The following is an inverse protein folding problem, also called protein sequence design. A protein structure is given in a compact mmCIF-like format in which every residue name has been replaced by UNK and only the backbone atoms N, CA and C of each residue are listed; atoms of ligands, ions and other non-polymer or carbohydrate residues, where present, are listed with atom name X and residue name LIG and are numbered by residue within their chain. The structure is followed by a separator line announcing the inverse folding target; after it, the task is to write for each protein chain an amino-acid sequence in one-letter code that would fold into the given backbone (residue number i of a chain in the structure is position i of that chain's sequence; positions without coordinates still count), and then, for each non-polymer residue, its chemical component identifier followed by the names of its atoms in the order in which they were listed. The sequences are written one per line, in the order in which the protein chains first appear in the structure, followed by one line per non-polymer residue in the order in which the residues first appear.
data_IF_741559920135
#
_entry.id   IF_741559920135
#
_cell.length_a   1.000
_cell.length_b   1.000
_cell.length_c   1.000
_cell.angle_alpha   90.00
_cell.angle_beta   90.00
_cell.angle_gamma   90.00
#
_symmetry.space_group_name_H-M   'P 1'
#
loop_
_entity.id
_entity.type
_entity.pdbx_description
1 polymer ?
#
# COMPACT_ATOMS: atom_id res chain seq x y z
N UNK A 1 -23.44 -22.08 -8.62
CA UNK A 1 -21.88 -22.42 -9.03
C UNK A 1 -21.75 -20.84 -9.53
N UNK A 2 -21.18 -20.46 -9.15
CA UNK A 2 -20.52 -18.87 -9.90
C UNK A 2 -19.67 -19.42 -10.63
N UNK A 3 -19.96 -18.77 -12.29
CA UNK A 3 -18.48 -18.94 -12.93
C UNK A 3 -16.98 -18.31 -12.54
N UNK A 4 -16.00 -18.75 -12.45
CA UNK A 4 -14.48 -18.35 -12.20
C UNK A 4 -14.74 -17.92 -13.54
N UNK A 5 -13.89 -16.77 -13.65
CA UNK A 5 -13.70 -16.18 -15.09
C UNK A 5 -12.01 -16.07 -14.64
N UNK A 6 -11.25 -16.31 -16.11
CA UNK A 6 -9.84 -16.54 -15.39
C UNK A 6 -9.43 -15.20 -16.57
N UNK A 7 -8.35 -14.44 -15.53
CA UNK A 7 -8.31 -13.23 -16.34
C UNK A 7 -6.53 -13.79 -15.75
N UNK A 8 -5.93 -14.47 -16.98
CA UNK A 8 -4.23 -14.52 -15.97
C UNK A 8 -3.38 -13.73 -16.92
N UNK A 9 -4.48 -12.72 -16.94
CA UNK A 9 -2.82 -11.41 -17.88
C UNK A 9 -3.08 -9.98 -17.22
N UNK A 10 -2.43 -9.22 -16.89
CA UNK A 10 -2.47 -8.26 -17.05
C UNK A 10 -3.10 -7.21 -18.13
N UNK A 11 -3.98 -5.85 -17.36
CA UNK A 11 -5.10 -5.16 -18.90
C UNK A 11 -3.96 -3.92 -18.47
N UNK A 12 -4.18 -3.24 -19.47
CA UNK A 12 -4.32 -1.46 -19.71
C UNK A 12 -5.12 -1.34 -18.28
N UNK A 13 -4.29 -0.18 -17.62
CA UNK A 13 -4.81 0.15 -16.05
C UNK A 13 -3.96 1.47 -15.71
N UNK A 14 -3.94 1.31 -14.47
CA UNK A 14 -2.81 2.17 -13.35
C UNK A 14 -1.36 1.67 -13.95
N UNK A 15 -0.63 2.84 -14.76
CA UNK A 15 0.61 2.59 -14.83
C UNK A 15 1.77 2.70 -13.77
N UNK A 16 2.74 2.57 -14.13
CA UNK A 16 4.30 3.10 -12.85
C UNK A 16 4.89 4.07 -13.56
N UNK A 17 5.15 4.78 -13.02
CA UNK A 17 6.15 5.91 -13.59
C UNK A 17 7.55 5.53 -12.06
N UNK A 18 8.30 5.31 -12.40
CA UNK A 18 9.66 5.23 -11.58
C UNK A 18 10.46 6.09 -11.65
N UNK A 19 11.53 6.73 -11.05
CA UNK A 19 12.53 7.86 -10.93
C UNK A 19 14.00 6.68 -10.09
N UNK A 20 13.59 5.85 -9.68
CA UNK A 20 14.40 5.04 -8.99
C UNK A 20 15.32 4.31 -9.91
N UNK A 21 16.74 3.80 -9.31
CA UNK A 21 17.29 3.48 -10.56
C UNK A 21 17.03 2.10 -11.06
N UNK A 22 16.52 1.22 -10.20
CA UNK A 22 16.43 -0.18 -10.48
C UNK A 22 15.09 -0.20 -11.57
N UNK A 23 14.75 1.07 -11.71
CA UNK A 23 13.38 1.40 -12.96
C UNK A 23 12.65 -0.14 -12.60
N UNK A 24 12.20 -0.99 -13.53
CA UNK A 24 11.14 -2.06 -13.51
C UNK A 24 11.50 -3.21 -12.98
N UNK A 25 13.29 -3.74 -12.49
CA UNK A 25 14.00 -4.56 -12.63
C UNK A 25 13.44 -4.96 -10.72
N UNK A 26 13.29 -3.84 -9.81
CA UNK A 26 12.35 -4.07 -8.37
C UNK A 26 11.31 -4.80 -8.70
N UNK A 27 10.71 -4.46 -9.68
CA UNK A 27 9.01 -5.03 -9.47
C UNK A 27 8.74 -5.91 -10.20
N UNK A 28 8.05 -6.81 -9.20
CA UNK A 28 7.51 -8.61 -9.57
C UNK A 28 6.40 -8.51 -9.63
N UNK A 29 5.62 -9.34 -10.01
CA UNK A 29 4.28 -9.96 -10.32
C UNK A 29 4.08 -11.28 -9.76
N UNK A 30 2.82 -11.82 -9.36
CA UNK A 30 2.07 -13.25 -8.90
C UNK A 30 1.20 -13.62 -9.59
N UNK A 31 0.48 -14.71 -8.85
CA UNK A 31 -0.68 -15.47 -10.26
C UNK A 31 -1.61 -15.20 -9.28
N UNK A 32 -2.24 -13.90 -8.93
CA UNK A 32 -3.41 -13.12 -8.38
C UNK A 32 -3.29 -13.56 -6.43
N UNK A 33 -4.57 -14.10 -5.88
CA UNK A 33 -4.73 -14.00 -4.40
C UNK A 33 -5.13 -15.33 -4.16
N UNK A 34 -5.57 -15.79 -3.06
CA UNK A 34 -6.45 -16.84 -2.32
C UNK A 34 -6.81 -16.22 -1.04
N UNK A 35 -7.80 -16.48 -0.82
CA UNK A 35 -8.73 -17.13 0.57
C UNK A 35 -7.82 -16.84 1.79
N UNK A 36 -7.76 -15.89 2.76
CA UNK A 36 -6.96 -15.69 3.97
C UNK A 36 -7.25 -17.14 4.48
N UNK A 37 -8.67 -17.94 4.34
CA UNK A 37 -8.58 -19.46 5.38
C UNK A 37 -7.38 -20.55 4.15
N UNK A 38 -7.22 -20.39 3.43
CA UNK A 38 -6.47 -21.37 2.33
C UNK A 38 -4.98 -21.33 2.50
N UNK A 39 -4.79 -19.55 2.99
CA UNK A 39 -3.09 -19.25 2.92
C UNK A 39 -2.37 -19.28 4.34
N UNK A 40 -1.33 -20.15 4.39
CA UNK A 40 -0.65 -20.68 5.15
C UNK A 40 -0.04 -18.98 5.54
N UNK A 41 -0.69 -18.59 6.93
CA UNK A 41 0.07 -17.26 7.66
C UNK A 41 1.37 -17.39 7.33
N UNK A 42 2.10 -16.46 7.66
CA UNK A 42 2.99 -15.94 8.33
C UNK A 42 3.35 -15.82 10.20
N UNK A 43 4.00 -16.18 10.43
CA UNK A 43 4.42 -16.62 11.98
C UNK A 43 5.47 -14.74 12.46
N UNK A 44 4.45 -14.10 13.19
CA UNK A 44 5.09 -13.06 13.80
C UNK A 44 5.84 -13.49 14.56
N UNK A 45 7.20 -12.82 15.14
CA UNK A 45 7.87 -12.87 16.23
C UNK A 45 8.35 -12.14 16.21
N UNK A 46 8.27 -11.09 17.61
CA UNK A 46 8.25 -9.55 17.91
C UNK A 46 8.48 -9.11 19.16
N UNK A 47 9.39 -8.84 19.61
CA UNK A 47 9.68 -8.42 21.09
C UNK A 47 8.89 -9.73 21.78
N UNK A 48 8.05 -9.87 22.72
CA UNK A 48 7.33 -10.77 23.45
C UNK A 48 6.43 -11.03 22.63
N UNK A 49 6.02 -10.90 21.64
CA UNK A 49 4.74 -11.49 20.88
C UNK A 49 5.09 -12.90 19.74
N UNK A 50 4.36 -13.78 19.67
CA UNK A 50 4.50 -14.75 18.86
C UNK A 50 3.22 -15.19 18.64
N UNK A 51 2.72 -14.73 17.03
CA UNK A 51 1.35 -15.00 17.02
C UNK A 51 1.43 -15.34 15.19
N UNK A 52 0.25 -16.10 15.44
CA UNK A 52 -0.14 -15.67 12.76
C UNK A 52 -1.12 -14.25 13.44
N UNK A 53 -0.93 -13.55 12.38
CA UNK A 53 -1.86 -12.81 11.90
C UNK A 53 -2.87 -13.37 11.91
N UNK A 54 -4.73 -12.33 11.89
CA UNK A 54 -5.97 -13.23 11.74
C UNK A 54 -5.81 -11.59 10.78
N UNK A 55 -7.11 -12.54 9.70
CA UNK A 55 -7.49 -11.33 8.89
C UNK A 55 -8.97 -11.26 9.03
N UNK A 56 -9.80 -10.22 8.61
CA UNK A 56 -11.24 -10.34 8.13
C UNK A 56 -11.50 -12.04 7.39
N UNK A 57 -13.05 -11.43 7.72
CA UNK A 57 -13.66 -13.32 7.26
C UNK A 57 -13.48 -12.92 5.54
N UNK A 58 -13.26 -11.70 4.74
CA UNK A 58 -13.49 -11.08 3.59
C UNK A 58 -11.97 -11.02 2.45
N UNK A 59 -11.04 -11.76 3.90
CA UNK A 59 -9.57 -10.91 3.63
C UNK A 59 -9.28 -11.95 1.89
N UNK A 60 -8.49 -11.21 1.24
CA UNK A 60 -7.73 -11.96 0.02
C UNK A 60 -6.31 -11.44 0.43
N UNK A 61 -5.36 -12.46 0.02
CA UNK A 61 -3.92 -12.28 0.19
C UNK A 61 -2.79 -12.72 -1.09
N UNK A 62 -2.32 -11.99 -1.05
CA UNK A 62 -1.47 -12.47 -2.78
C UNK A 62 -0.64 -13.63 -2.51
N UNK A 63 -0.58 -14.67 -3.24
CA UNK A 63 0.59 -15.69 -3.52
C UNK A 63 1.37 -15.70 -3.67
N UNK A 64 2.14 -16.37 -3.16
CA UNK A 64 3.99 -16.05 -2.72
C UNK A 64 4.94 -16.40 -3.64
N UNK A 65 4.08 -16.89 -5.17
CA UNK A 65 4.86 -17.49 -6.34
C UNK A 65 5.18 -16.02 -7.35
N UNK A 66 5.89 -15.32 -6.79
CA UNK A 66 6.49 -13.52 -6.68
C UNK A 66 7.49 -14.40 -8.34
N UNK A 67 7.72 -13.38 -9.58
CA UNK A 67 8.35 -13.51 -10.43
C UNK A 67 8.45 -11.91 -10.96
N UNK A 68 9.85 -11.83 -11.59
CA UNK A 68 9.98 -10.75 -12.77
C UNK A 68 8.98 -10.26 -13.48
N UNK A 69 8.77 -9.53 -13.56
CA UNK A 69 7.82 -9.20 -14.93
C UNK A 69 8.23 -9.30 -16.65
N UNK A 70 7.33 -9.39 -17.15
CA UNK A 70 7.80 -9.88 -18.70
C UNK A 70 7.85 -8.55 -19.67
N UNK A 71 8.93 -8.48 -20.74
CA UNK A 71 8.36 -7.49 -21.39
C UNK A 71 7.07 -6.90 -21.89
N UNK A 72 6.39 -7.56 -21.94
CA UNK A 72 4.79 -7.49 -22.23
C UNK A 72 3.97 -6.66 -21.22
N UNK A 73 4.39 -7.08 -20.21
CA UNK A 73 4.07 -7.24 -18.67
C UNK A 73 4.61 -5.25 -18.73
N UNK A 74 6.24 -5.25 -18.68
CA UNK A 74 6.41 -3.74 -18.71
C UNK A 74 6.03 -2.62 -19.75
N UNK A 75 5.92 -3.07 -20.79
CA UNK A 75 5.00 -2.51 -22.01
C UNK A 75 3.43 -2.11 -21.30
N UNK A 76 2.69 -2.47 -20.59
CA UNK A 76 1.61 -2.39 -20.45
C UNK A 76 1.45 -1.70 -18.93
N UNK A 77 2.39 -1.75 -17.78
CA UNK A 77 2.28 -0.83 -16.72
C UNK A 77 2.98 0.19 -17.31
N UNK A 78 3.99 0.62 -18.42
CA UNK A 78 4.81 1.82 -19.05
C UNK A 78 3.54 2.33 -19.39
N UNK A 79 3.23 2.96 -18.74
CA UNK A 79 1.73 4.26 -19.88
C UNK A 79 2.38 5.20 -20.64
N UNK A 80 2.00 5.44 -21.88
CA UNK A 80 2.18 6.49 -22.72
C UNK A 80 0.88 7.18 -22.87
N UNK A 81 0.30 7.51 -21.86
CA UNK A 81 -0.75 8.53 -21.56
C UNK A 81 -0.20 9.99 -20.57
N UNK A 82 -0.96 10.71 -20.62
CA UNK A 82 -0.61 11.98 -19.34
C UNK A 82 -0.54 11.22 -17.96
N UNK A 83 0.87 11.88 -17.56
CA UNK A 83 0.98 11.35 -16.22
C UNK A 83 -0.49 12.20 -14.94
N UNK A 84 -0.92 11.79 -14.65
CA UNK A 84 -1.91 11.94 -13.73
C UNK A 84 -2.38 11.29 -12.26
N UNK A 85 -2.53 12.13 -11.51
CA UNK A 85 -3.08 11.55 -9.59
C UNK A 85 -3.04 10.30 -9.47
N UNK A 86 -4.50 9.84 -10.38
CA UNK A 86 -5.07 8.98 -10.26
C UNK A 86 -4.99 7.57 -11.56
N UNK A 87 -4.02 7.75 -12.29
CA UNK A 87 -3.80 6.71 -13.38
C UNK A 87 -2.15 6.05 -13.27
N UNK A 88 -1.52 6.32 -11.99
CA UNK A 88 -0.27 6.13 -12.05
C UNK A 88 0.04 5.67 -10.80
N UNK A 89 0.98 5.09 -10.58
CA UNK A 89 1.54 4.67 -8.94
C UNK A 89 3.54 5.23 -9.43
N UNK A 90 3.57 6.12 -8.60
CA UNK A 90 5.12 7.28 -8.61
C UNK A 90 6.01 6.79 -7.72
N UNK A 91 6.88 6.30 -8.16
CA UNK A 91 8.54 5.57 -6.70
C UNK A 91 9.66 6.59 -7.44
N UNK A 92 9.95 6.98 -6.10
CA UNK A 92 11.05 7.55 -6.08
C UNK A 92 11.66 7.57 -4.58
N UNK A 93 13.00 8.78 -4.54
CA UNK A 93 13.50 8.70 -3.26
C UNK A 93 13.16 10.21 -2.35
N UNK A 94 12.86 10.05 -1.36
CA UNK A 94 13.26 11.99 -0.55
C UNK A 94 14.62 12.22 -0.42
N UNK A 95 14.69 13.79 -0.18
CA UNK A 95 16.10 14.58 -0.48
C UNK A 95 16.66 13.67 0.35
N UNK A 96 18.35 13.75 0.15
CA UNK A 96 19.20 13.23 0.74
C UNK A 96 19.07 13.70 2.05
N UNK A 97 19.01 15.12 2.70
CA UNK A 97 18.92 15.65 3.71
C UNK A 97 17.82 15.08 4.40
N UNK A 98 16.69 15.10 3.82
CA UNK A 98 15.89 14.28 5.38
C UNK A 98 15.88 13.09 5.64
N UNK A 99 16.67 12.11 4.37
CA UNK A 99 17.04 10.90 5.10
C UNK A 99 18.11 10.63 6.19
N UNK A 100 19.07 11.88 5.94
CA UNK A 100 19.88 12.19 7.26
C UNK A 100 19.19 12.32 8.51
N UNK A 101 18.14 13.33 8.33
CA UNK A 101 17.63 13.56 9.43
C UNK A 101 16.71 12.30 10.13
N UNK A 102 15.90 11.46 9.03
CA UNK A 102 15.58 10.11 9.95
C UNK A 102 16.78 9.38 10.89
N UNK A 103 17.76 9.42 9.66
CA UNK A 103 18.88 8.33 10.00
C UNK A 103 18.97 9.14 11.50
N UNK A 104 19.59 10.64 11.98
CA UNK A 104 19.90 11.30 13.16
C UNK A 104 19.06 11.11 14.33
N UNK A 105 17.72 11.12 13.80
CA UNK A 105 16.31 10.56 14.69
C UNK A 105 16.51 9.24 15.50
N UNK A 106 17.24 8.45 14.49
CA UNK A 106 17.28 6.57 15.05
C UNK A 106 15.90 6.02 15.35
N UNK A 107 15.55 5.67 14.81
CA UNK A 107 14.02 4.32 15.46
C UNK A 107 14.69 3.76 15.45
N UNK A 108 15.60 2.35 15.48
CA UNK A 108 16.21 1.51 15.73
C UNK A 108 15.92 0.78 17.00
N UNK A 109 15.70 1.30 17.97
CA UNK A 109 15.72 1.30 19.17
C UNK A 109 13.32 0.97 20.01
N UNK A 110 12.77 1.65 18.43
CA UNK A 110 11.70 1.98 18.97
C UNK A 110 11.04 0.43 18.66
N UNK A 111 9.37 -0.02 19.48
CA UNK A 111 9.30 -1.31 19.50
C UNK A 111 7.67 -0.84 19.12
N UNK A 112 7.20 -0.09 18.62
CA UNK A 112 5.50 0.65 18.41
C UNK A 112 5.87 1.72 18.52
N UNK A 113 4.27 2.22 17.66
CA UNK A 113 3.70 3.61 17.15
C UNK A 113 4.10 4.42 18.49
N UNK A 114 3.82 4.39 19.68
CA UNK A 114 4.10 5.31 21.00
C UNK A 114 5.94 5.78 20.78
N UNK A 115 6.67 4.57 20.80
CA UNK A 115 8.07 4.72 21.20
C UNK A 115 8.56 5.77 19.94
N UNK A 116 8.01 5.39 18.76
CA UNK A 116 8.29 6.59 17.29
C UNK A 116 7.72 7.79 17.59
N UNK A 117 6.93 7.90 18.40
CA UNK A 117 6.11 9.36 18.42
C UNK A 117 7.06 9.96 19.95
N UNK A 118 7.46 9.42 20.55
CA UNK A 118 8.52 9.62 21.69
C UNK A 118 9.62 10.21 21.35
N UNK A 119 10.56 9.30 20.36
CA UNK A 119 11.58 9.50 19.40
C UNK A 119 11.63 10.81 18.45
N UNK A 120 10.38 10.81 17.90
CA UNK A 120 10.64 12.00 17.23
C UNK A 120 10.22 13.65 18.59
N UNK A 121 9.42 13.29 20.01
CA UNK A 121 9.57 14.43 20.74
C UNK A 121 10.80 15.13 21.40
N UNK A 122 11.74 13.91 21.69
CA UNK A 122 12.80 14.07 22.35
C UNK A 122 13.80 14.11 21.33
N UNK A 123 13.52 13.96 19.61
CA UNK A 123 14.77 15.15 18.82
C UNK A 123 13.95 16.28 17.64
N UNK A 124 13.56 17.30 19.05
CA UNK A 124 12.47 18.33 18.56
C UNK A 124 13.17 18.68 17.41
N UNK A 125 14.69 19.05 17.45
CA UNK A 125 14.75 20.51 16.29
C UNK A 125 15.28 19.79 15.07
N UNK A 126 15.77 18.40 15.26
CA UNK A 126 16.03 17.27 14.02
C UNK A 126 14.67 17.22 13.42
N UNK A 127 13.23 17.39 14.14
CA UNK A 127 11.77 16.79 13.57
C UNK A 127 11.25 18.06 13.37
N UNK A 128 11.69 19.30 13.62
CA UNK A 128 11.50 20.44 12.62
C UNK A 128 12.18 20.25 11.72
N UNK A 129 13.17 20.39 11.73
CA UNK A 129 13.96 20.77 10.22
C UNK A 129 13.56 19.27 9.09
N UNK A 130 13.52 18.21 9.66
CA UNK A 130 12.76 17.11 8.67
C UNK A 130 11.56 17.97 8.40
N UNK A 131 10.93 18.16 9.09
CA UNK A 131 9.16 18.66 8.54
C UNK A 131 9.22 20.11 7.63
N UNK A 132 10.78 20.71 7.74
CA UNK A 132 10.38 21.75 6.37
C UNK A 132 11.21 21.06 5.68
N UNK A 133 11.97 20.31 5.45
CA UNK A 133 12.48 19.39 4.05
C UNK A 133 11.53 18.57 3.46
N UNK A 134 10.95 17.84 4.26
CA UNK A 134 9.53 17.44 3.96
C UNK A 134 8.31 18.14 3.06
N UNK A 135 8.22 19.02 3.73
CA UNK A 135 7.29 20.25 3.19
C UNK A 135 7.72 20.65 2.01
N UNK A 136 9.43 21.00 1.54
CA UNK A 136 9.72 21.85 0.90
C UNK A 136 9.26 20.87 -0.39
N UNK A 137 10.28 19.70 0.01
CA UNK A 137 10.06 18.48 -1.30
C UNK A 137 8.58 18.05 -1.31
N UNK A 138 7.54 18.09 -0.72
CA UNK A 138 6.16 17.87 -1.09
C UNK A 138 5.38 18.93 -1.82
N UNK A 139 5.97 19.99 -1.43
CA UNK A 139 5.49 21.30 -2.59
C UNK A 139 5.68 21.31 -4.01
N UNK A 140 7.07 20.81 -4.11
CA UNK A 140 7.43 20.62 -5.41
C UNK A 140 6.37 19.51 -6.23
N UNK A 141 6.02 18.16 -5.55
CA UNK A 141 5.26 17.53 -6.27
C UNK A 141 3.49 17.50 -6.08
N UNK A 142 3.31 18.20 -5.77
CA UNK A 142 2.16 18.24 -4.80
C UNK A 142 0.98 19.33 -6.48
N UNK A 143 1.38 19.72 -7.30
CA UNK A 143 0.75 20.31 -8.06
C UNK A 143 -0.10 21.67 -7.48
N UNK A 144 1.09 22.51 -6.82
CA UNK A 144 0.42 23.64 -6.18
C UNK A 144 -1.27 23.30 -5.36
N UNK A 145 -1.21 22.53 -5.16
CA UNK A 145 -2.46 21.97 -4.22
C UNK A 145 -2.06 21.77 -2.92
N UNK A 146 -3.27 21.91 -1.86
CA UNK A 146 -2.83 20.95 -0.66
C UNK A 146 -2.62 20.11 -0.25
N UNK A 147 -1.86 19.82 0.73
CA UNK A 147 -1.70 18.44 1.32
C UNK A 147 -1.55 18.31 2.87
N UNK A 148 -1.63 17.58 3.48
CA UNK A 148 -1.57 17.10 4.67
C UNK A 148 -0.98 16.12 5.33
N UNK A 149 -0.41 15.98 6.47
CA UNK A 149 0.12 14.56 7.24
C UNK A 149 -1.14 14.20 7.69
N UNK A 150 -0.95 12.45 7.19
CA UNK A 150 -2.17 11.41 7.49
C UNK A 150 -2.08 11.47 8.78
N UNK A 151 -0.89 10.00 8.84
CA UNK A 151 -0.43 9.42 9.57
C UNK A 151 0.80 9.51 9.80
N UNK A 152 1.82 8.59 11.48
CA UNK A 152 3.10 8.16 10.75
C UNK A 152 2.51 6.73 11.36
N UNK A 153 2.72 5.62 10.80
CA UNK A 153 2.33 4.52 11.15
C UNK A 153 3.71 3.77 12.05
N UNK A 154 2.83 2.31 12.42
CA UNK A 154 4.56 1.47 12.79
C UNK A 154 3.57 0.08 12.92
N UNK A 155 4.20 -0.64 11.56
CA UNK A 155 3.97 -2.08 12.07
C UNK A 155 4.39 -3.29 12.03
N UNK A 156 3.61 -4.12 12.72
CA UNK A 156 4.82 -5.54 13.07
C UNK A 156 5.63 -5.54 11.38
N UNK A 157 6.83 -6.23 11.36
CA UNK A 157 7.64 -7.12 10.97
C UNK A 157 7.05 -8.66 10.64
N UNK A 158 6.97 -8.84 9.55
CA UNK A 158 6.80 -10.50 8.88
C UNK A 158 4.92 -10.43 8.50
N UNK A 159 4.51 -9.35 8.25
CA UNK A 159 2.93 -9.14 7.73
C UNK A 159 2.69 -9.10 6.65
N UNK A 160 1.83 -10.25 5.68
CA UNK A 160 1.90 -10.47 4.70
C UNK A 160 1.16 -9.05 4.25
N UNK A 161 0.34 -8.05 5.02
CA UNK A 161 -0.50 -7.19 4.61
C UNK A 161 -0.82 -6.51 5.83
N UNK A 162 -0.38 -4.98 5.94
CA UNK A 162 -0.48 -4.59 6.89
C UNK A 162 -2.07 -3.78 7.54
N UNK A 163 -2.34 -3.44 6.81
CA UNK A 163 -3.69 -2.58 7.08
C UNK A 163 -4.41 -2.90 7.52
N UNK A 164 -5.06 -2.63 8.62
CA UNK A 164 -6.39 -3.12 10.06
C UNK A 164 -6.90 -1.83 10.37
N UNK A 165 -8.23 -1.99 10.21
CA UNK A 165 -9.02 -1.71 11.23
C UNK A 165 -9.36 -1.81 12.72
N UNK A 166 -8.44 -0.72 13.52
CA UNK A 166 -8.17 -0.95 15.17
C UNK A 166 -9.69 0.12 15.94
N UNK A 167 -10.16 0.48 14.90
CA UNK A 167 -11.13 1.58 15.58
C UNK A 167 -12.20 0.88 16.24
N UNK A 168 -12.46 0.12 15.40
CA UNK A 168 -13.56 -0.76 16.05
C UNK A 168 -13.46 -2.34 16.83
N UNK A 169 -12.31 -2.08 17.31
CA UNK A 169 -12.02 -3.19 18.41
C UNK A 169 -11.62 -2.46 19.98
N UNK A 170 -11.74 -3.00 21.20
CA UNK A 170 -12.12 -2.63 22.67
C UNK A 170 -11.49 -2.51 22.69
N UNK A 171 -11.23 -1.36 23.85
CA UNK A 171 -10.05 -0.68 24.00
C UNK A 171 -8.51 -0.94 24.82
N UNK A 172 -9.14 -2.59 25.24
CA UNK A 172 -8.34 -3.21 25.70
C UNK A 172 -7.96 -4.49 24.65
N UNK A 173 -8.17 -4.43 23.92
CA UNK A 173 -7.35 -5.62 22.64
C UNK A 173 -5.41 -5.68 22.72
N UNK A 174 -5.80 -7.06 22.53
CA UNK A 174 -4.02 -7.13 22.31
C UNK A 174 -3.67 -7.61 20.98
N UNK A 175 -2.74 -7.14 20.48
CA UNK A 175 -1.98 -7.16 19.26
C UNK A 175 -2.18 -8.67 18.14
N UNK A 176 -1.99 -9.53 19.05
CA UNK A 176 -2.54 -10.87 18.09
C UNK A 176 -4.39 -10.98 18.30
N UNK A 177 -5.12 -10.40 18.44
CA UNK A 177 -6.38 -9.91 18.13
C UNK A 177 -6.84 -9.67 16.95
N UNK A 178 -5.81 -8.36 16.75
CA UNK A 178 -5.89 -7.47 15.41
C UNK A 178 -6.07 -8.61 14.37
N UNK A 179 -7.20 -7.84 13.39
CA UNK A 179 -7.66 -8.30 12.05
C UNK A 179 -7.32 -7.49 11.02
N UNK A 180 -6.35 -8.18 10.28
CA UNK A 180 -5.65 -7.49 8.79
C UNK A 180 -6.76 -7.74 7.53
N UNK A 181 -6.94 -6.38 6.65
CA UNK A 181 -7.80 -6.41 5.81
C UNK A 181 -7.62 -7.41 4.60
N UNK A 182 -6.48 -7.96 4.40
CA UNK A 182 -6.39 -8.26 3.42
C UNK A 182 -6.54 -7.09 2.22
N UNK A 183 -6.29 -7.47 0.23
CA UNK A 183 -6.09 -6.42 -0.69
C UNK A 183 -7.73 -5.95 -0.50
N UNK A 184 -7.36 -4.48 -0.08
CA UNK A 184 -8.28 -3.21 -0.22
C UNK A 184 -8.46 -2.04 -1.10
N UNK A 185 -9.29 -1.19 -1.72
CA UNK A 185 -9.23 0.16 -1.61
C UNK A 185 -9.82 0.85 -0.55
N UNK A 186 -8.65 2.22 -0.78
CA UNK A 186 -9.43 3.13 0.38
C UNK A 186 -10.87 3.24 0.66
N UNK A 187 -11.38 4.12 1.76
CA UNK A 187 -12.70 4.33 1.41
C UNK A 187 -13.10 5.57 2.76
N UNK A 188 -12.03 6.83 2.05
CA UNK A 188 -11.65 7.34 3.39
C UNK A 188 -12.97 8.31 3.61
N UNK A 189 -13.81 8.73 2.29
CA UNK A 189 -15.18 9.71 2.17
C UNK A 189 -16.31 8.82 1.91
N UNK A 190 -17.16 10.05 1.78
CA UNK A 190 -18.76 8.99 1.47
C UNK A 190 -17.97 9.23 -0.53
N UNK A 191 -17.95 7.98 -0.91
CA UNK A 191 -17.85 8.03 -2.69
C UNK A 191 -18.55 6.77 -3.10
N UNK A 192 -18.61 6.71 -4.43
CA UNK A 192 -18.68 5.63 -5.18
C UNK A 192 -17.61 5.07 -6.18
N UNK A 193 -17.47 3.87 -6.99
CA UNK A 193 -16.19 3.17 -7.98
C UNK A 193 -16.64 4.34 -8.96
N UNK A 194 -17.40 4.90 -9.17
CA UNK A 194 -17.10 6.00 -10.46
C UNK A 194 -16.30 7.17 -9.75
N UNK A 195 -16.33 7.58 -8.35
CA UNK A 195 -15.85 8.88 -8.23
C UNK A 195 -14.54 8.46 -7.38
N UNK A 196 -13.83 7.90 -7.15
CA UNK A 196 -12.63 7.45 -6.26
C UNK A 196 -11.38 8.12 -6.68
N UNK A 197 -11.53 8.16 -8.32
CA UNK A 197 -10.63 8.99 -8.94
C UNK A 197 -10.37 10.82 -8.88
N UNK A 198 -11.16 11.15 -7.83
CA UNK A 198 -11.59 12.49 -7.74
C UNK A 198 -11.04 12.60 -6.22
N UNK A 199 -10.55 11.71 -5.50
CA UNK A 199 -10.14 12.22 -3.82
C UNK A 199 -8.77 11.63 -3.92
N UNK A 200 -7.94 12.46 -4.99
CA UNK A 200 -6.22 12.47 -4.71
C UNK A 200 -5.67 11.22 -4.19
N UNK A 201 -4.62 12.03 -3.62
CA UNK A 201 -3.61 10.30 -3.50
C UNK A 201 -2.94 10.14 -2.52
N UNK A 202 -2.26 9.01 -2.04
CA UNK A 202 -1.06 9.11 -0.75
C UNK A 202 -0.01 8.87 -1.59
N UNK A 203 0.65 9.67 -0.46
CA UNK A 203 2.45 9.16 -0.74
C UNK A 203 2.99 8.94 0.31
N UNK A 204 3.13 7.47 0.45
CA UNK A 204 3.75 6.79 1.68
C UNK A 204 5.12 6.53 1.98
N UNK A 205 6.07 7.02 2.62
CA UNK A 205 7.70 6.87 2.73
C UNK A 205 8.20 6.20 3.58
N UNK A 206 8.82 5.10 3.47
CA UNK A 206 9.59 3.97 4.22
C UNK A 206 10.78 4.80 5.26
N UNK A 207 10.36 5.24 6.67
CA UNK A 207 11.27 5.74 7.55
C UNK A 207 11.92 4.55 8.21
N UNK A 208 11.56 3.49 8.29
CA UNK A 208 12.31 2.13 8.87
C UNK A 208 13.72 1.88 7.87
N UNK A 209 14.22 0.59 8.87
CA UNK A 209 15.49 0.04 9.05
C UNK A 209 15.60 -0.68 7.57
N UNK A 210 14.06 -1.79 7.18
CA UNK A 210 14.49 -2.46 6.03
C UNK A 210 13.37 -2.00 5.26
N UNK A 211 13.56 -3.11 3.97
CA UNK A 211 12.87 -2.65 2.47
C UNK A 211 11.39 -3.40 2.60
N UNK A 212 10.45 -2.66 2.66
CA UNK A 212 8.72 -2.79 2.58
C UNK A 212 8.60 -3.19 1.27
N UNK A 213 7.33 -3.68 1.07
CA UNK A 213 6.79 -4.04 -0.06
C UNK A 213 5.53 -2.43 -0.09
N UNK A 214 5.10 -2.35 -1.61
CA UNK A 214 3.78 -1.89 -1.65
C UNK A 214 3.23 -2.58 -2.96
N UNK A 215 1.60 -3.28 -2.35
CA UNK A 215 0.94 -4.10 -3.34
C UNK A 215 0.16 -3.20 -4.24
N UNK A 216 -0.37 -3.52 -5.06
CA UNK A 216 -1.67 -3.18 -5.95
C UNK A 216 -2.41 -4.16 -6.90
N UNK A 217 -3.15 -3.97 -7.48
CA UNK A 217 -3.59 -4.46 -9.08
C UNK A 217 -3.71 -3.10 -9.62
N UNK A 218 -3.46 -3.12 -10.87
CA UNK A 218 -3.00 -2.74 -11.77
C UNK A 218 -4.12 -2.04 -12.68
N UNK A 219 -5.53 -1.88 -11.84
CA UNK A 219 -6.80 -1.69 -12.47
C UNK A 219 -7.31 -0.50 -11.65
N UNK A 220 -8.22 0.45 -11.98
CA UNK A 220 -8.79 1.60 -11.55
C UNK A 220 -10.45 0.97 -10.78
N UNK A 221 -11.01 1.58 -10.05
CA UNK A 221 -12.33 1.15 -9.46
C UNK A 221 -13.25 0.86 -11.01
N UNK A 222 -13.17 2.09 -11.66
CA UNK A 222 -14.03 1.80 -12.57
C UNK A 222 -14.10 0.91 -13.82
N UNK A 223 -12.66 0.16 -14.05
CA UNK A 223 -12.63 -1.19 -14.66
C UNK A 223 -12.38 -2.07 -13.78
N UNK A 224 -12.39 -2.34 -12.51
CA UNK A 224 -13.42 -3.46 -11.57
C UNK A 224 -14.35 -3.53 -11.78
N UNK A 225 -15.34 -2.35 -11.53
CA UNK A 225 -16.58 -2.32 -11.76
C UNK A 225 -16.75 -2.76 -13.35
N UNK A 226 -16.85 -2.37 -14.16
CA UNK A 226 -17.02 -3.01 -15.65
C UNK A 226 -16.86 -4.33 -15.60
N UNK A 227 -15.80 -5.05 -15.17
CA UNK A 227 -15.42 -6.64 -15.12
C UNK A 227 -16.38 -7.09 -14.13
N UNK A 228 -16.77 -6.60 -13.08
CA UNK A 228 -17.93 -7.21 -11.94
C UNK A 228 -19.09 -7.52 -12.69
N UNK A 229 -19.71 -6.11 -13.63
CA UNK A 229 -20.64 -6.24 -13.51
C UNK A 229 -21.24 -7.44 -14.89
N UNK A 230 -20.18 -8.01 -15.68
CA UNK A 230 -20.36 -9.18 -16.55
C UNK A 230 -20.42 -10.43 -15.36
N UNK A 231 -20.26 -10.12 -14.48
CA UNK A 231 -20.13 -11.83 -13.75
C UNK A 231 -20.68 -11.69 -11.84
N UNK A 232 -21.23 -10.46 -11.59
CA UNK A 232 -22.37 -10.36 -10.86
C UNK A 232 -23.59 -9.16 -11.07
N UNK A 233 -24.84 -9.29 -9.75
CA UNK A 233 -25.39 -8.27 -9.88
C UNK A 233 -24.48 -6.61 -9.10
N UNK A 234 -24.01 -5.79 -10.08
CA UNK A 234 -23.37 -4.66 -10.07
C UNK A 234 -23.89 -3.90 -8.89
N UNK A 235 -25.71 -3.84 -8.67
CA UNK A 235 -26.07 -2.88 -7.89
C UNK A 235 -25.98 -3.34 -6.55
N UNK A 236 -25.72 -4.32 -6.19
CA UNK A 236 -25.26 -4.84 -4.78
C UNK A 236 -23.98 -4.34 -4.51
N UNK A 237 -22.98 -3.77 -5.38
CA UNK A 237 -21.54 -3.96 -5.02
C UNK A 237 -21.40 -2.38 -5.30
N UNK A 238 -19.86 -2.01 -4.02
CA UNK A 238 -20.37 -0.97 -3.26
C UNK A 238 -18.58 -1.31 -2.93
N UNK A 239 -18.21 0.58 -2.73
CA UNK A 239 -16.93 0.65 -2.10
C UNK A 239 -16.40 -0.06 -0.90
N UNK A 240 -17.50 -0.84 -0.38
CA UNK A 240 -17.01 -1.64 1.04
C UNK A 240 -16.80 -2.94 0.73
N UNK A 241 -17.54 -3.50 -0.37
CA UNK A 241 -17.57 -5.08 -0.49
C UNK A 241 -16.86 -5.29 -1.77
N UNK A 242 -16.13 -4.40 -2.65
CA UNK A 242 -15.86 -4.30 -4.25
C UNK A 242 -14.79 -5.51 -4.38
N UNK A 243 -13.87 -4.93 -2.97
CA UNK A 243 -12.63 -6.28 -2.60
C UNK A 243 -12.82 -7.71 -2.81
N UNK A 244 -13.79 -8.09 -2.03
CA UNK A 244 -14.52 -9.25 -1.77
C UNK A 244 -14.78 -9.90 -3.01
N UNK A 245 -15.83 -9.13 -3.35
CA UNK A 245 -16.32 -9.42 -4.37
C UNK A 245 -15.77 -9.48 -5.78
N UNK A 246 -14.85 -8.94 -6.24
CA UNK A 246 -13.78 -8.85 -7.29
C UNK A 246 -12.96 -10.21 -6.85
N UNK A 247 -12.21 -10.29 -6.34
CA UNK A 247 -11.23 -11.39 -5.98
C UNK A 247 -12.04 -13.30 -5.74
N UNK A 248 -13.37 -12.83 -5.19
CA UNK A 248 -14.08 -13.87 -5.23
C UNK A 248 -14.21 -14.79 -6.86
N UNK A 249 -14.59 -13.24 -7.84
CA UNK A 249 -14.54 -13.43 -9.53
C UNK A 249 -13.42 -13.76 -9.85
N UNK A 250 -12.25 -13.04 -9.77
CA UNK A 250 -11.26 -13.09 -10.86
C UNK A 250 -10.00 -13.32 -9.49
N UNK A 251 -10.12 -14.63 -8.94
CA UNK A 251 -8.67 -14.63 -8.20
C UNK A 251 -7.70 -14.89 -8.35
N UNK A 252 -7.46 -15.22 -9.80
CA UNK A 252 -6.29 -15.19 -10.29
C UNK A 252 -5.72 -13.93 -11.34
N UNK A 253 -6.45 -13.01 -11.15
CA UNK A 253 -6.04 -11.60 -11.20
C UNK A 253 -4.13 -11.15 -10.77
N UNK A 254 -3.70 -10.87 -11.62
CA UNK A 254 -2.45 -10.61 -10.86
C UNK A 254 -1.95 -9.48 -9.69
N UNK A 255 -1.43 -9.70 -8.69
CA UNK A 255 -1.16 -8.88 -7.80
C UNK A 255 0.61 -8.51 -8.80
N UNK A 256 0.86 -7.14 -8.56
CA UNK A 256 1.82 -6.66 -8.68
C UNK A 256 2.52 -5.84 -7.59
N UNK A 257 4.04 -6.42 -6.94
CA UNK A 257 4.30 -5.55 -5.62
C UNK A 257 5.94 -5.01 -6.07
N UNK A 258 6.15 -3.79 -5.56
CA UNK A 258 7.03 -2.50 -5.89
C UNK A 258 7.88 -2.77 -3.82
N UNK A 259 8.87 -3.28 -4.38
CA UNK A 259 10.17 -2.97 -3.13
C UNK A 259 10.34 -1.53 -2.78
N UNK A 260 10.20 -0.78 -1.78
CA UNK A 260 10.46 0.36 -1.23
C UNK A 260 11.35 0.10 0.21
N UNK A 261 12.33 0.47 -0.37
CA UNK A 261 14.14 0.99 0.60
C UNK A 261 13.90 2.05 1.53
N UNK A 262 14.75 1.75 2.50
CA UNK A 262 14.60 2.96 3.85
C UNK A 262 14.92 4.32 2.52
N UNK A 263 14.13 5.69 3.31
CA UNK A 263 14.28 6.60 2.21
C UNK A 263 13.24 6.60 1.25
N UNK A 264 12.61 5.51 0.53
CA UNK A 264 12.04 5.47 -0.54
C UNK A 264 10.65 5.97 -0.36
N UNK A 265 9.72 6.39 -1.15
CA UNK A 265 8.11 6.78 -1.78
C UNK A 265 7.62 6.00 -2.71
N UNK A 266 6.59 5.65 -2.43
CA UNK A 266 5.31 5.48 -3.40
C UNK A 266 4.44 6.43 -3.09
N UNK A 267 3.61 7.28 -4.59
CA UNK A 267 2.53 8.09 -4.69
C UNK A 267 1.70 7.33 -5.20
N UNK A 268 0.09 6.69 -4.73
CA UNK A 268 -0.58 5.59 -5.22
C UNK A 268 -1.77 6.64 -5.10
N UNK A 269 -2.56 6.32 -5.88
CA UNK A 269 -4.76 6.77 -5.83
C UNK A 269 -4.95 5.55 -5.14
N UNK A 270 -4.79 5.43 -3.93
CA UNK A 270 -5.19 4.08 -3.10
C UNK A 270 -7.04 3.67 -2.89
N UNK A 271 -7.53 4.93 -2.89
CA UNK A 271 -9.01 4.98 -3.09
C UNK A 271 -9.56 4.59 -4.72
N UNK A 272 -8.93 4.56 -5.30
CA UNK A 272 -9.06 3.81 -6.89
C UNK A 272 -8.05 2.76 -7.37
N UNK A 273 -7.68 2.00 -6.39
CA UNK A 273 -7.03 0.91 -7.01
C UNK A 273 -7.03 -0.25 -5.54
N UNK A 274 -7.14 -1.20 -5.78
CA UNK A 274 -6.78 -2.53 -4.75
C UNK A 274 -5.07 -1.98 -4.39
N UNK A 275 -5.18 -2.49 -3.24
CA UNK A 275 -3.78 -1.88 -2.75
C UNK A 275 -3.55 -2.66 -1.15
N UNK A 276 -2.10 -2.82 -0.64
CA UNK A 276 -1.90 -2.65 0.54
C UNK A 276 -0.21 -2.69 1.21
N UNK A 277 0.38 -2.83 1.86
CA UNK A 277 1.53 -2.78 2.52
C UNK A 277 2.13 -4.26 3.03
N UNK A 278 3.22 -4.83 2.71
CA UNK A 278 3.80 -5.45 3.11
C UNK A 278 4.59 -5.53 3.94
N UNK A 279 5.17 -6.30 5.01
CA UNK A 279 6.75 -6.28 6.22
C UNK A 279 6.77 -7.91 5.73
N UNK A 280 6.40 -9.17 4.95
CA UNK A 280 6.65 -9.63 4.99
C UNK A 280 8.32 -10.17 4.50
N UNK A 281 9.26 -11.36 5.46
CA UNK A 281 10.40 -11.39 5.71
C UNK A 281 10.73 -10.29 6.60
N UNK A 282 10.88 -8.77 6.68
CA UNK A 282 11.76 -8.27 8.05
C UNK A 282 11.24 -8.89 9.42
N UNK A 283 12.32 -8.27 9.90
CA UNK A 283 12.51 -8.52 11.43
C UNK A 283 12.54 -7.22 12.33
N UNK A 284 12.53 -6.51 11.87
CA UNK A 284 12.70 -4.51 12.71
C UNK A 284 10.93 -4.44 12.37
N UNK A 285 10.50 -3.01 12.93
CA UNK A 285 9.59 -2.19 13.30
C UNK A 285 9.26 -1.72 11.78
N UNK A 286 8.54 -1.75 11.36
CA UNK A 286 7.98 -0.85 10.12
C UNK A 286 7.34 0.67 10.28
N UNK A 287 8.38 1.30 9.88
CA UNK A 287 7.81 2.83 9.74
C UNK A 287 7.64 3.46 9.19
N UNK A 288 6.64 4.00 9.00
CA UNK A 288 6.07 5.02 7.28
C UNK A 288 5.44 6.24 8.01
N UNK A 289 5.52 6.98 6.82
CA UNK A 289 4.95 8.52 7.03
C UNK A 289 3.64 8.50 5.39
N UNK A 290 2.70 8.87 5.92
CA UNK A 290 1.70 9.41 4.29
C UNK A 290 1.24 10.65 4.76
N UNK A 291 1.02 10.84 3.60
CA UNK A 291 0.40 12.11 3.44
C UNK A 291 -0.58 11.96 2.69
N UNK A 292 -1.42 12.96 2.31
CA UNK A 292 -2.61 12.69 1.58
C UNK A 292 -2.69 14.49 0.85
N UNK A 293 -3.27 14.31 -0.81
CA UNK A 293 -2.89 15.33 -1.63
C UNK A 293 -2.98 14.99 -2.56
N UNK A 294 -2.76 15.59 -3.50
CA UNK A 294 -2.69 15.52 -4.81
C UNK A 294 -1.23 15.02 -6.04
N UNK A 295 -0.27 13.96 -5.64
CA UNK A 295 1.20 14.32 -6.10
C UNK A 295 1.34 13.69 -7.54
N UNK A 296 2.10 14.44 -8.20
CA UNK A 296 2.15 13.34 -9.30
C UNK A 296 4.20 14.27 -9.60
N UNK A 297 5.10 13.12 -9.75
CA UNK A 297 6.29 13.85 -10.33
C UNK A 297 6.91 13.14 -11.24
#
# INVERSE_FOLDING_TARGET
MTAIATATTIKKGIGIHTKLPKGFDAIQINSGVIHHTDHQGSQVNYEHFSFTPLYIDEAYIPKRDWRSLEASEINILTSNSDLKDHNHIYLGEIPEKAKQYIKEIDFSSCKGRNHVMDRFAANKELTMALNVEMSNFLQTISNDKPFHLHCITANLPNVEMVACDITRLPEDFTIPEKKYMGMHNDGTQFMTLHTTYKHGNRICINLGEETRYFLYINLSMIQVHNMLKEVTDISKVNVYNVAETFFKHFPDYPVIRMAQEPGQYYIAPTDNCFHDGSTLGNNKLDINMVYFGNFTH
#
